data_IF_926961689007
#
_entry.id   IF_926961689007
#
_cell.length_a   1.000
_cell.length_b   1.000
_cell.length_c   1.000
_cell.angle_alpha   90.00
_cell.angle_beta   90.00
_cell.angle_gamma   90.00
#
_symmetry.space_group_name_H-M   'P 1'
#
loop_
_entity.id
_entity.type
_entity.pdbx_description
1 polymer ?
#
# COMPACT_ATOMS: atom_id res chain seq x y z
N UNK A 1 0.72 -0.90 30.55
CA UNK A 1 1.81 -0.53 29.42
C UNK A 1 1.37 -2.03 28.35
N UNK A 2 0.71 -1.57 27.65
CA UNK A 2 -0.72 -2.26 26.96
C UNK A 2 0.17 -3.52 25.74
N UNK A 3 -0.09 -4.69 25.88
CA UNK A 3 0.32 -5.81 24.74
C UNK A 3 -0.58 -6.01 23.55
N UNK A 4 -0.15 -5.20 22.55
CA UNK A 4 -0.68 -5.80 20.93
C UNK A 4 -0.62 -7.00 20.59
N UNK A 5 -2.08 -7.97 21.22
CA UNK A 5 -1.89 -9.49 20.55
C UNK A 5 -2.67 -9.45 19.43
N UNK A 6 -1.67 -9.54 18.39
CA UNK A 6 -2.14 -9.95 16.88
C UNK A 6 -2.31 -11.12 16.63
N UNK A 7 -2.99 -12.20 17.40
CA UNK A 7 -3.56 -13.86 16.65
C UNK A 7 -3.83 -13.41 15.55
N UNK A 8 -2.64 -14.23 14.64
CA UNK A 8 -3.06 -14.72 13.23
C UNK A 8 -4.30 -15.49 13.16
N UNK A 9 -5.37 -15.74 12.67
CA UNK A 9 -6.12 -16.30 12.17
C UNK A 9 -5.60 -17.57 10.91
N UNK A 10 -5.33 -18.80 11.25
CA UNK A 10 -4.74 -19.36 10.26
C UNK A 10 -5.86 -20.16 9.59
N UNK A 11 -6.08 -19.38 8.15
CA UNK A 11 -6.76 -20.62 7.02
C UNK A 11 -6.49 -22.04 7.24
N UNK A 12 -7.51 -22.62 7.48
CA UNK A 12 -7.87 -24.16 7.13
C UNK A 12 -7.16 -24.66 5.91
N UNK A 13 -6.15 -25.59 6.10
CA UNK A 13 -5.79 -26.67 4.48
C UNK A 13 -6.96 -27.10 3.91
N UNK A 14 -6.97 -26.55 2.92
CA UNK A 14 -7.35 -27.19 1.62
C UNK A 14 -7.76 -26.36 0.26
N UNK A 15 -6.95 -26.74 -0.67
CA UNK A 15 -6.96 -26.31 -2.07
C UNK A 15 -6.83 -24.89 -2.27
N UNK A 16 -5.43 -24.83 -2.38
CA UNK A 16 -5.25 -23.39 -3.79
C UNK A 16 -3.28 -23.66 -4.45
N UNK A 17 -3.51 -24.43 -4.61
CA UNK A 17 -2.19 -24.45 -5.91
C UNK A 17 -2.45 -23.11 -7.06
N UNK A 18 -1.17 -22.44 -6.80
CA UNK A 18 -1.41 -21.15 -7.74
C UNK A 18 -0.89 -19.80 -7.30
N UNK A 19 -1.37 -19.46 -5.83
CA UNK A 19 -1.14 -18.47 -5.32
C UNK A 19 0.30 -18.04 -4.92
N UNK A 20 1.04 -17.62 -5.81
CA UNK A 20 2.69 -17.48 -5.08
C UNK A 20 2.31 -16.07 -4.08
N UNK A 21 3.25 -16.18 -2.72
CA UNK A 21 2.88 -15.53 -2.15
C UNK A 21 3.76 -14.29 -2.38
N UNK A 22 3.16 -13.49 -2.74
CA UNK A 22 3.72 -11.82 -2.99
C UNK A 22 3.92 -11.37 -1.32
N UNK A 23 4.92 -11.73 -0.70
CA UNK A 23 5.53 -11.17 0.13
C UNK A 23 5.67 -9.55 -0.48
N UNK A 24 4.20 -8.72 0.73
CA UNK A 24 4.50 -7.56 0.76
C UNK A 24 4.64 -7.17 2.29
N UNK A 25 6.41 -7.06 2.51
CA UNK A 25 6.86 -6.59 3.53
C UNK A 25 7.09 -5.04 2.87
N UNK A 26 6.76 -4.29 3.65
CA UNK A 26 6.34 -2.43 4.18
C UNK A 26 7.45 -1.84 3.80
N UNK A 27 7.72 -1.36 2.62
CA UNK A 27 8.51 0.18 2.45
C UNK A 27 7.83 0.48 1.37
N UNK A 28 7.71 2.29 2.22
CA UNK A 28 5.87 2.89 1.85
C UNK A 28 7.03 3.73 0.13
N UNK A 29 6.87 3.54 -0.83
CA UNK A 29 6.82 4.43 -1.96
C UNK A 29 5.71 5.19 -1.58
N UNK A 30 6.03 6.57 -1.79
CA UNK A 30 5.11 7.86 -1.66
C UNK A 30 4.59 7.89 -2.85
N UNK A 31 3.00 7.65 -2.64
CA UNK A 31 2.97 8.28 -4.02
C UNK A 31 2.00 9.64 -3.94
N UNK A 32 2.24 10.59 -4.47
CA UNK A 32 2.08 11.99 -4.67
C UNK A 32 1.35 12.16 -5.62
N UNK A 33 -0.22 12.48 -5.29
CA UNK A 33 -1.37 13.32 -6.16
C UNK A 33 -1.15 14.53 -5.85
N UNK A 34 -1.64 15.38 -7.44
CA UNK A 34 -2.13 17.18 -6.85
C UNK A 34 -3.48 16.30 -7.87
N UNK A 35 -4.49 16.74 -6.65
CA UNK A 35 -5.72 17.12 -7.31
C UNK A 35 -5.92 18.99 -7.46
N UNK A 36 -6.29 19.14 -8.45
CA UNK A 36 -6.92 20.18 -8.72
C UNK A 36 -8.37 20.31 -9.51
N UNK A 37 -9.39 21.00 -9.30
CA UNK A 37 -10.90 21.38 -9.16
C UNK A 37 -10.94 22.60 -10.51
N UNK A 38 -11.59 21.53 -11.67
CA UNK A 38 -11.62 22.65 -13.00
C UNK A 38 -12.87 22.39 -12.65
N UNK A 39 -13.89 23.66 -11.90
CA UNK A 39 -15.31 23.43 -11.97
C UNK A 39 -16.08 22.81 -10.82
N UNK A 40 -16.45 21.32 -12.30
CA UNK A 40 -17.36 19.80 -11.73
C UNK A 40 -16.37 18.68 -12.01
N UNK A 41 -15.30 18.58 -12.17
CA UNK A 41 -14.34 18.21 -12.80
C UNK A 41 -12.87 17.92 -11.85
N UNK A 42 -12.31 16.81 -11.40
CA UNK A 42 -10.57 16.88 -11.03
C UNK A 42 -10.07 16.42 -11.82
N UNK A 43 -9.08 17.07 -12.30
CA UNK A 43 -7.07 16.82 -12.65
C UNK A 43 -6.94 16.36 -11.85
N UNK A 44 -5.94 14.53 -12.35
CA UNK A 44 -5.37 14.18 -11.38
C UNK A 44 -4.16 14.22 -12.06
N UNK A 45 -3.04 14.59 -10.97
CA UNK A 45 -1.48 14.45 -11.48
C UNK A 45 -0.81 13.55 -10.57
N UNK A 46 0.00 12.77 -10.78
CA UNK A 46 0.91 12.49 -10.44
C UNK A 46 2.44 13.12 -10.14
N UNK A 47 2.77 13.20 -9.19
CA UNK A 47 4.02 13.67 -8.82
C UNK A 47 5.31 13.21 -8.65
N UNK A 48 5.14 12.21 -8.23
CA UNK A 48 6.57 10.81 -8.10
C UNK A 48 6.32 10.03 -9.35
N UNK A 49 7.46 9.35 -8.95
CA UNK A 49 7.68 7.98 -9.95
C UNK A 49 8.40 6.86 -8.77
N UNK A 50 7.63 5.57 -9.20
CA UNK A 50 7.82 4.48 -8.43
C UNK A 50 9.59 3.77 -8.81
N UNK A 51 10.23 4.15 -7.33
CA UNK A 51 11.79 3.61 -7.34
C UNK A 51 11.37 2.12 -6.80
N UNK A 52 10.93 1.19 -7.85
CA UNK A 52 10.96 -0.09 -7.87
C UNK A 52 11.48 -1.12 -8.83
N UNK A 53 11.92 -2.14 -8.48
CA UNK A 53 12.84 -2.88 -10.05
C UNK A 53 11.26 -3.25 -10.40
N UNK A 54 10.26 -2.88 -10.15
CA UNK A 54 8.93 -3.60 -11.22
C UNK A 54 8.99 -2.12 -12.29
N UNK A 55 9.98 -0.99 -12.03
CA UNK A 55 10.09 -0.20 -12.76
C UNK A 55 11.01 -0.34 -13.77
N UNK A 56 10.86 -0.79 -15.34
CA UNK A 56 12.03 -1.04 -16.39
C UNK A 56 13.01 0.17 -16.67
N UNK A 57 12.20 1.52 -16.04
CA UNK A 57 13.54 2.41 -16.62
C UNK A 57 14.66 2.42 -14.99
N UNK A 58 14.26 1.80 -13.78
CA UNK A 58 15.31 1.83 -12.50
C UNK A 58 15.63 0.42 -12.79
N UNK A 59 15.21 -1.08 -13.15
CA UNK A 59 15.26 -1.78 -13.71
C UNK A 59 16.70 -1.84 -14.69
N UNK A 60 16.41 -1.06 -15.31
CA UNK A 60 17.58 -1.08 -16.59
C UNK A 60 18.71 -0.10 -16.06
N UNK A 61 18.62 1.06 -15.34
CA UNK A 61 19.34 1.49 -14.66
C UNK A 61 20.35 0.88 -14.06
N UNK A 62 20.13 -0.22 -12.90
CA UNK A 62 20.49 -1.01 -12.39
C UNK A 62 21.20 -1.94 -13.21
N UNK A 63 20.71 -2.37 -13.73
CA UNK A 63 21.56 -3.38 -14.98
C UNK A 63 22.93 -3.20 -15.87
N UNK A 64 22.67 -1.58 -15.89
CA UNK A 64 23.44 -0.56 -16.66
C UNK A 64 24.95 -0.30 -15.29
N UNK A 65 24.40 -0.29 -14.70
CA UNK A 65 25.71 -0.08 -13.01
C UNK A 65 26.06 -1.14 -12.92
N UNK A 66 26.09 -2.79 -13.39
CA UNK A 66 26.31 -3.49 -12.82
C UNK A 66 25.95 -4.59 -14.42
N UNK A 67 27.07 -4.47 -14.87
CA UNK A 67 27.55 -5.10 -16.52
C UNK A 67 28.16 -6.88 -16.23
N UNK A 68 27.16 -7.47 -16.88
CA UNK A 68 27.64 -8.84 -16.83
C UNK A 68 26.91 -9.86 -15.34
N UNK A 69 26.08 -8.79 -14.70
CA UNK A 69 25.13 -9.61 -13.32
C UNK A 69 23.80 -9.50 -13.99
N UNK A 70 23.28 -10.18 -14.54
CA UNK A 70 21.97 -10.71 -15.03
C UNK A 70 20.87 -11.14 -13.98
N UNK A 71 21.68 -11.36 -13.17
CA UNK A 71 20.27 -11.39 -11.81
C UNK A 71 20.55 -10.72 -10.91
N UNK A 72 21.15 -9.11 -11.25
CA UNK A 72 21.08 -8.05 -10.20
C UNK A 72 20.12 -7.13 -10.20
N UNK A 73 19.08 -7.75 -11.38
CA UNK A 73 17.35 -7.90 -11.05
C UNK A 73 16.96 -8.54 -11.42
N UNK A 74 16.07 -9.39 -10.78
CA UNK A 74 15.71 -10.75 -10.73
C UNK A 74 14.24 -10.92 -9.85
N UNK A 75 13.09 -11.22 -10.77
CA UNK A 75 12.07 -11.35 -11.05
C UNK A 75 11.17 -9.81 -10.43
N UNK A 76 11.62 -8.90 -10.86
CA UNK A 76 10.87 -7.39 -10.42
C UNK A 76 11.51 -7.08 -9.01
N UNK A 77 12.59 -7.65 -8.44
CA UNK A 77 13.31 -7.41 -7.62
C UNK A 77 15.18 -7.30 -7.81
N UNK A 78 15.39 -6.19 -6.65
CA UNK A 78 16.89 -5.87 -6.92
C UNK A 78 17.54 -7.17 -5.78
N UNK A 79 18.22 -8.05 -6.56
CA UNK A 79 19.04 -9.13 -6.16
C UNK A 79 18.29 -9.84 -5.73
N UNK A 80 16.97 -10.24 -6.41
CA UNK A 80 15.55 -11.59 -6.31
C UNK A 80 15.39 -10.89 -4.75
N UNK A 81 15.46 -10.33 -3.85
CA UNK A 81 14.99 -9.87 -3.02
C UNK A 81 13.96 -8.65 -2.83
N UNK A 82 14.50 -7.39 -3.17
CA UNK A 82 14.41 -5.85 -2.85
C UNK A 82 14.03 -5.75 -3.68
N UNK A 83 12.55 -5.21 -3.00
CA UNK A 83 11.39 -4.75 -3.86
C UNK A 83 11.98 -2.96 -4.52
N UNK A 84 12.65 -2.30 -3.55
CA UNK A 84 12.85 -0.90 -3.85
C UNK A 84 14.32 -0.84 -4.80
N UNK A 85 14.08 0.06 -5.82
CA UNK A 85 15.72 0.74 -6.03
C UNK A 85 16.34 1.74 -5.58
N UNK A 86 15.69 2.31 -4.31
CA UNK A 86 15.88 3.23 -3.68
C UNK A 86 15.83 3.27 -2.17
N UNK A 87 16.88 3.46 -1.45
CA UNK A 87 16.59 3.25 -0.11
C UNK A 87 17.51 3.87 0.37
N UNK A 88 17.19 4.41 1.95
CA UNK A 88 17.96 5.64 2.55
C UNK A 88 19.00 4.36 3.57
N UNK A 89 19.76 5.10 3.74
CA UNK A 89 21.30 4.16 4.59
C UNK A 89 20.80 3.73 5.97
N UNK A 90 19.67 4.92 6.80
CA UNK A 90 19.78 4.02 7.97
C UNK A 90 18.60 3.09 7.93
N UNK A 91 18.18 2.29 6.97
CA UNK A 91 17.14 1.27 7.00
C UNK A 91 18.00 -0.06 6.28
N UNK A 92 19.01 0.30 5.45
CA UNK A 92 20.12 -0.74 5.28
C UNK A 92 20.68 -0.80 6.42
N UNK A 93 21.42 -0.21 7.14
CA UNK A 93 22.23 -0.36 8.32
C UNK A 93 21.66 -0.72 9.53
N UNK A 94 20.51 -0.50 9.57
CA UNK A 94 19.49 -0.59 10.81
C UNK A 94 18.31 -1.69 10.64
N UNK A 95 17.43 -2.02 9.63
CA UNK A 95 17.03 -2.96 9.05
C UNK A 95 17.62 -4.40 9.37
N UNK A 96 18.26 -4.14 7.88
CA UNK A 96 18.89 -5.67 7.01
C UNK A 96 20.43 -5.72 8.62
N UNK A 97 21.00 -5.17 9.38
CA UNK A 97 22.21 -5.95 9.85
C UNK A 97 21.51 -6.04 11.14
N UNK A 98 20.26 -5.30 11.77
CA UNK A 98 20.18 -5.60 13.31
C UNK A 98 18.26 -6.21 13.02
N UNK A 99 17.93 -6.70 12.38
CA UNK A 99 16.47 -7.50 12.16
C UNK A 99 16.52 -9.00 13.02
N UNK A 100 16.11 -8.83 14.19
CA UNK A 100 16.12 -10.66 14.98
C UNK A 100 14.81 -10.69 15.65
N UNK A 101 14.77 -11.83 15.29
CA UNK A 101 15.62 -13.35 14.57
C UNK A 101 15.97 -12.51 13.23
N UNK A 102 17.25 -12.82 12.65
CA UNK A 102 17.64 -12.29 10.90
C UNK A 102 16.49 -12.79 10.12
N UNK A 103 16.22 -12.28 9.69
CA UNK A 103 14.87 -11.60 8.65
C UNK A 103 14.52 -13.13 8.44
N UNK A 104 12.91 -13.42 8.84
CA UNK A 104 12.08 -14.65 8.86
C UNK A 104 13.01 -15.35 8.01
N UNK A 105 12.55 -16.87 8.80
CA UNK A 105 13.23 -18.24 8.09
C UNK A 105 13.40 -18.69 6.81
N UNK A 106 12.29 -17.63 5.83
CA UNK A 106 12.13 -17.56 4.20
C UNK A 106 13.39 -16.62 3.95
N UNK A 107 13.90 -15.83 4.32
CA UNK A 107 15.02 -15.22 3.88
C UNK A 107 16.08 -15.66 3.54
N UNK A 108 16.48 -15.32 2.31
CA UNK A 108 17.99 -16.64 1.86
C UNK A 108 18.60 -15.96 1.59
N UNK A 109 19.52 -15.33 2.83
CA UNK A 109 20.69 -14.50 3.26
C UNK A 109 21.31 -15.15 1.95
N UNK A 110 21.86 -16.04 1.82
CA UNK A 110 22.71 -17.07 1.35
C UNK A 110 22.77 -16.51 -0.50
N UNK A 111 21.41 -16.79 -0.61
CA UNK A 111 20.83 -16.27 -2.18
C UNK A 111 21.73 -14.54 -2.01
N UNK A 112 21.05 -14.12 -1.65
CA UNK A 112 21.66 -12.51 -1.61
C UNK A 112 22.84 -12.00 -1.68
N UNK A 113 23.73 -13.04 -1.15
CA UNK A 113 25.03 -13.14 -0.72
C UNK A 113 25.78 -13.27 -2.22
N UNK A 114 25.06 -14.60 -2.71
CA UNK A 114 25.78 -15.09 -3.61
C UNK A 114 25.46 -14.17 -5.04
N UNK A 115 24.44 -13.20 -4.97
CA UNK A 115 24.04 -12.65 -5.95
C UNK A 115 24.78 -11.07 -5.92
N UNK A 116 25.68 -10.79 -4.43
CA UNK A 116 25.73 -9.36 -4.08
C UNK A 116 27.00 -9.39 -4.45
N UNK A 117 27.79 -8.77 -6.02
CA UNK A 117 28.91 -8.66 -6.36
C UNK A 117 29.52 -7.50 -6.63
N UNK A 118 28.74 -6.12 -7.25
CA UNK A 118 29.48 -5.20 -7.27
C UNK A 118 28.31 -3.86 -6.52
N UNK A 119 28.61 -4.22 -5.23
CA UNK A 119 27.82 -2.87 -4.26
C UNK A 119 28.61 -1.84 -5.01
N UNK A 120 27.67 -0.32 -4.49
CA UNK A 120 25.91 -0.61 -4.15
C UNK A 120 24.98 -0.71 -5.33
N UNK A 121 23.80 -1.41 -4.95
CA UNK A 121 22.69 -1.84 -6.17
C UNK A 121 21.73 -0.53 -5.83
N UNK A 122 21.92 0.26 -4.78
CA UNK A 122 20.50 0.71 -3.99
C UNK A 122 21.10 2.20 -4.04
N UNK A 123 20.16 2.99 -4.62
CA UNK A 123 20.57 4.12 -4.33
C UNK A 123 19.68 5.29 -3.14
N UNK A 124 20.45 6.09 -2.78
CA UNK A 124 20.08 7.25 -1.44
C UNK A 124 19.40 8.16 -1.71
N UNK A 125 19.46 8.43 -3.11
CA UNK A 125 18.99 10.11 -4.05
C UNK A 125 18.01 9.74 -4.13
N UNK A 126 17.17 10.82 -3.41
CA UNK A 126 15.59 11.12 -3.65
C UNK A 126 15.11 11.63 -4.76
N UNK A 127 14.50 11.51 -5.69
CA UNK A 127 14.00 12.07 -6.94
C UNK A 127 13.22 13.56 -6.45
N UNK A 128 13.88 14.71 -6.69
CA UNK A 128 13.14 16.00 -6.21
C UNK A 128 12.38 16.81 -7.22
N UNK A 129 10.80 16.93 -7.13
CA UNK A 129 10.13 17.79 -8.28
C UNK A 129 9.86 18.79 -7.42
N UNK A 130 10.09 19.82 -8.12
CA UNK A 130 9.76 21.30 -8.00
C UNK A 130 8.50 21.63 -8.70
N UNK A 131 7.13 22.27 -8.06
CA UNK A 131 6.03 22.29 -8.83
C UNK A 131 6.06 23.49 -8.12
N UNK A 132 5.41 24.56 -9.40
CA UNK A 132 4.97 25.85 -9.37
C UNK A 132 3.23 25.80 -8.61
N UNK A 133 2.85 26.02 -7.60
CA UNK A 133 1.09 25.98 -7.48
C UNK A 133 0.81 27.33 -8.40
N UNK A 134 0.93 28.08 -8.77
CA UNK A 134 0.43 29.28 -9.16
C UNK A 134 0.20 29.39 -10.45
N UNK A 135 1.30 28.49 -11.29
CA UNK A 135 1.06 28.30 -12.99
C UNK A 135 0.23 26.84 -12.84
N UNK A 136 -0.28 26.17 -12.39
CA UNK A 136 -0.83 25.17 -12.08
C UNK A 136 -2.39 25.35 -11.50
N UNK A 137 -2.75 26.24 -11.14
CA UNK A 137 -4.14 27.28 -10.79
C UNK A 137 -4.27 28.13 -11.53
N UNK A 138 -4.64 28.16 -12.87
CA UNK A 138 -5.00 29.91 -13.52
C UNK A 138 -6.16 30.49 -12.66
N UNK A 139 -7.53 29.40 -12.17
CA UNK A 139 -8.18 29.87 -11.92
C UNK A 139 -8.21 30.51 -10.05
N UNK A 140 -8.42 31.28 -9.87
CA UNK A 140 -8.25 32.11 -8.64
C UNK A 140 -9.25 31.28 -7.44
N UNK A 141 -10.05 30.89 -7.64
CA UNK A 141 -10.86 30.11 -6.66
C UNK A 141 -10.47 28.55 -6.66
N UNK A 142 -9.55 28.01 -6.81
CA UNK A 142 -8.91 26.45 -7.35
C UNK A 142 -8.39 26.31 -6.18
N UNK A 143 -8.45 25.46 -4.94
CA UNK A 143 -7.61 25.28 -3.95
C UNK A 143 -6.78 23.95 -4.36
N UNK A 144 -5.73 23.39 -4.57
CA UNK A 144 -5.18 22.22 -4.73
C UNK A 144 -5.01 21.28 -3.45
N UNK A 145 -5.25 20.27 -3.81
CA UNK A 145 -5.27 19.33 -3.06
C UNK A 145 -4.03 18.35 -2.96
N UNK A 146 -3.28 18.19 -2.46
CA UNK A 146 -2.13 16.79 -2.47
C UNK A 146 -2.23 15.86 -1.49
N UNK A 147 -2.41 14.86 -2.23
CA UNK A 147 -2.84 13.66 -1.46
C UNK A 147 -0.86 12.83 -1.42
N UNK A 148 -0.82 12.48 -0.27
CA UNK A 148 0.16 11.23 0.11
C UNK A 148 0.01 10.41 1.09
N UNK A 149 0.32 9.02 0.00
CA UNK A 149 -0.32 7.56 0.44
C UNK A 149 1.30 6.90 0.33
N UNK A 150 1.25 5.63 1.47
CA UNK A 150 2.26 4.30 0.98
C UNK A 150 1.41 3.61 -0.44
N UNK A 151 2.17 2.75 -0.94
CA UNK A 151 1.75 2.30 -1.92
C UNK A 151 1.09 0.67 -1.54
N UNK A 152 1.17 0.63 -0.04
CA UNK A 152 0.03 -0.02 0.99
C UNK A 152 -1.64 -0.27 0.67
N UNK A 153 -1.63 1.51 0.32
CA UNK A 153 -2.82 2.00 0.40
C UNK A 153 -3.67 1.77 -0.99
N UNK A 154 -2.69 1.99 -2.12
CA UNK A 154 -2.87 1.78 -3.50
C UNK A 154 -3.02 0.50 -3.82
N UNK A 155 -2.62 -0.74 -3.11
CA UNK A 155 -2.49 -2.17 -3.39
C UNK A 155 -3.81 -2.44 -2.65
N UNK A 156 -4.30 -1.92 -1.67
CA UNK A 156 -5.82 -2.29 -1.25
C UNK A 156 -6.44 -2.07 -2.18
N UNK A 157 -6.79 -0.67 -2.39
CA UNK A 157 -7.44 -0.45 -3.66
C UNK A 157 -7.62 -1.01 -5.40
N UNK A 158 -6.54 -1.56 -5.51
CA UNK A 158 -5.86 -2.04 -6.55
C UNK A 158 -6.65 -3.40 -6.81
N UNK A 159 -6.64 -4.16 -5.83
CA UNK A 159 -6.78 -5.48 -5.60
C UNK A 159 -8.11 -5.63 -5.48
N UNK A 160 -9.30 -4.66 -4.86
CA UNK A 160 -10.67 -4.17 -5.09
C UNK A 160 -11.20 -4.11 -6.50
N UNK A 161 -10.25 -3.16 -7.01
CA UNK A 161 -10.88 -2.36 -8.10
C UNK A 161 -10.74 -3.76 -9.44
N UNK A 162 -9.79 -4.82 -9.15
CA UNK A 162 -9.34 -5.53 -9.84
C UNK A 162 -8.67 -4.58 -11.27
N UNK A 163 -8.55 -3.82 -11.21
CA UNK A 163 -7.78 -3.32 -11.93
C UNK A 163 -6.23 -3.49 -12.38
N UNK A 164 -5.53 -3.35 -14.06
CA UNK A 164 -4.68 -3.72 -14.76
C UNK A 164 -3.56 -2.14 -14.48
N UNK A 165 -2.70 -2.09 -15.21
CA UNK A 165 -1.06 -1.44 -14.72
C UNK A 165 -1.70 0.18 -14.54
N UNK A 166 -2.96 0.59 -14.70
CA UNK A 166 -3.35 2.08 -14.30
C UNK A 166 -3.68 2.18 -12.21
N UNK A 167 -2.44 1.99 -12.02
CA UNK A 167 -2.32 1.41 -10.34
C UNK A 167 -3.24 2.54 -9.36
N UNK A 168 -2.57 3.98 -9.73
CA UNK A 168 -2.99 4.84 -9.31
C UNK A 168 -4.50 5.68 -8.77
N UNK A 169 -4.73 5.50 -10.48
CA UNK A 169 -5.41 6.60 -11.44
C UNK A 169 -6.93 6.19 -11.04
N UNK A 170 -7.52 4.91 -10.93
CA UNK A 170 -8.67 4.51 -10.48
C UNK A 170 -9.05 4.78 -8.85
N UNK A 171 -7.90 4.38 -7.84
CA UNK A 171 -8.01 4.37 -6.73
C UNK A 171 -7.85 6.01 -6.51
N UNK A 172 -7.60 6.74 -6.41
CA UNK A 172 -7.84 8.33 -6.57
C UNK A 172 -9.33 8.57 -6.87
N UNK A 173 -9.69 8.63 -8.05
CA UNK A 173 -10.91 8.76 -8.29
C UNK A 173 -12.04 8.19 -7.64
N UNK A 174 -11.70 6.94 -6.82
CA UNK A 174 -12.37 6.66 -5.57
C UNK A 174 -12.36 7.77 -4.34
N UNK A 175 -11.54 7.55 -4.05
CA UNK A 175 -11.07 8.95 -2.78
C UNK A 175 -11.47 9.77 -3.72
N UNK A 176 -11.77 10.81 -4.28
CA UNK A 176 -12.03 11.84 -4.92
C UNK A 176 -13.96 12.14 -4.80
N UNK A 177 -14.19 11.00 -5.07
CA UNK A 177 -15.87 10.83 -4.79
C UNK A 177 -16.21 10.97 -3.05
N UNK A 178 -15.27 10.50 -2.26
CA UNK A 178 -15.49 10.50 -0.95
C UNK A 178 -15.28 12.16 -0.23
N UNK A 179 -14.16 12.76 -0.88
CA UNK A 179 -13.86 13.87 -0.41
C UNK A 179 -15.13 15.05 -0.94
N UNK A 180 -15.79 14.72 -2.05
CA UNK A 180 -17.17 15.94 -2.08
C UNK A 180 -18.36 15.46 -1.18
N UNK A 181 -18.06 14.48 -0.63
CA UNK A 181 -19.42 14.55 0.63
C UNK A 181 -19.31 14.87 1.81
N UNK A 182 -17.78 14.99 2.48
CA UNK A 182 -17.92 15.28 4.07
C UNK A 182 -16.82 16.27 4.67
N UNK A 183 -16.85 17.43 5.05
CA UNK A 183 -15.51 18.09 5.50
C UNK A 183 -15.36 17.98 7.00
N UNK A 184 -15.86 17.36 7.74
CA UNK A 184 -15.85 17.18 9.04
C UNK A 184 -15.54 15.80 10.10
N UNK A 185 -14.61 14.78 8.89
CA UNK A 185 -14.46 13.35 9.77
C UNK A 185 -12.83 13.56 9.06
N UNK A 186 -12.14 12.62 9.94
CA UNK A 186 -10.63 12.26 9.69
C UNK A 186 -10.83 11.31 8.06
N UNK A 187 -10.32 12.25 6.85
CA UNK A 187 -10.80 11.65 5.51
C UNK A 187 -9.64 10.77 5.49
N UNK A 188 -8.80 10.83 6.00
CA UNK A 188 -7.36 9.55 5.75
C UNK A 188 -7.36 8.20 6.48
N UNK A 189 -8.28 8.35 7.56
CA UNK A 189 -8.67 7.14 7.90
C UNK A 189 -9.96 6.34 7.56
N UNK A 190 -10.86 6.98 7.32
CA UNK A 190 -12.36 6.67 6.56
C UNK A 190 -11.81 5.96 4.88
N UNK A 191 -10.61 6.33 4.40
CA UNK A 191 -10.31 6.13 3.27
C UNK A 191 -9.82 4.85 3.31
N UNK A 192 -9.16 4.52 4.50
CA UNK A 192 -8.38 3.58 5.11
C UNK A 192 -9.09 2.60 5.05
N UNK A 193 -9.85 2.83 6.04
CA UNK A 193 -11.43 1.87 6.75
C UNK A 193 -12.41 1.24 5.10
N UNK A 194 -12.33 1.95 4.17
CA UNK A 194 -12.68 1.47 3.08
C UNK A 194 -11.96 0.46 1.75
N UNK A 195 -10.98 0.98 1.89
CA UNK A 195 -9.77 0.26 1.55
C UNK A 195 -9.98 -1.15 2.03
N UNK A 196 -9.86 -1.32 3.64
CA UNK A 196 -9.87 -2.54 4.34
C UNK A 196 -11.48 -3.11 3.90
N UNK A 197 -12.18 -2.34 4.53
CA UNK A 197 -13.86 -3.11 4.68
C UNK A 197 -14.94 -3.28 3.82
N UNK A 198 -14.11 -2.61 2.62
CA UNK A 198 -15.10 -2.10 1.70
C UNK A 198 -16.67 -2.51 1.94
N UNK A 199 -17.31 -1.52 1.75
CA UNK A 199 -18.79 -1.37 2.40
C UNK A 199 -19.45 -2.31 1.97
N UNK A 200 -19.69 -3.58 2.37
CA UNK A 200 -20.59 -4.72 2.14
C UNK A 200 -21.81 -3.93 3.81
N UNK A 201 -22.04 -2.98 3.77
CA UNK A 201 -23.09 -2.40 4.54
C UNK A 201 -24.32 -2.97 3.99
N UNK A 202 -24.39 -3.75 3.25
CA UNK A 202 -25.60 -4.58 2.51
C UNK A 202 -25.72 -5.91 2.76
N UNK A 203 -26.22 -5.93 3.80
CA UNK A 203 -27.07 -7.68 3.27
C UNK A 203 -26.50 -9.01 3.33
N UNK A 204 -26.15 -9.38 5.12
CA UNK A 204 -27.02 -10.32 5.30
C UNK A 204 -27.33 -9.77 6.80
N UNK A 205 -28.72 -9.51 6.97
CA UNK A 205 -29.31 -9.88 8.06
C UNK A 205 -29.42 -11.29 8.49
N UNK A 206 -27.77 -11.81 9.72
CA UNK A 206 -27.99 -13.08 10.10
C UNK A 206 -29.59 -13.31 11.33
N UNK A 207 -30.00 -13.62 10.93
CA UNK A 207 -31.46 -14.50 11.78
C UNK A 207 -30.71 -14.06 13.17
N UNK A 208 -31.24 -13.36 13.96
CA UNK A 208 -31.34 -13.06 15.71
C UNK A 208 -32.88 -13.90 15.73
N UNK A 209 -32.11 -15.24 16.72
CA UNK A 209 -33.50 -16.12 16.81
C UNK A 209 -34.69 -15.43 17.64
N UNK A 210 -36.36 -15.44 17.33
CA UNK A 210 -37.52 -14.86 18.26
C UNK A 210 -36.99 -15.29 19.25
N UNK A 211 -36.29 -14.20 20.50
CA UNK A 211 -36.91 -14.18 21.82
C UNK A 211 -37.74 -15.17 22.23
N UNK A 212 -37.82 -16.39 22.32
CA UNK A 212 -39.19 -17.13 23.66
C UNK A 212 -38.83 -16.92 24.71
N UNK A 213 -40.28 -16.73 25.33
CA UNK A 213 -40.22 -16.88 26.48
C UNK A 213 -40.63 -16.04 27.51
N UNK A 214 -41.16 -14.49 27.23
CA UNK A 214 -41.81 -14.21 28.48
C UNK A 214 -42.80 -15.22 29.38
N UNK A 215 -42.38 -16.13 29.74
CA UNK A 215 -43.39 -16.78 30.88
C UNK A 215 -44.00 -15.85 31.86
N UNK A 216 -45.17 -15.00 31.75
CA UNK A 216 -46.48 -14.71 32.92
C UNK A 216 -45.98 -15.81 34.06
N UNK A 217 -45.39 -15.21 35.53
CA UNK A 217 -46.19 -16.02 36.44
C UNK A 217 -46.69 -15.05 37.32
N UNK A 218 -48.22 -14.85 37.04
CA UNK A 218 -48.94 -14.66 38.21
C UNK A 218 -49.30 -14.86 39.19
N UNK A 219 -48.91 -14.23 40.44
CA UNK A 219 -50.10 -15.03 41.98
C UNK A 219 -49.02 -15.42 42.68
N UNK A 220 -48.65 -14.22 43.89
CA UNK A 220 -49.25 -14.12 44.91
C UNK A 220 -48.70 -14.63 45.97
N UNK A 221 -48.57 -13.50 47.18
CA UNK A 221 -48.44 -14.00 48.79
C UNK A 221 -49.55 -13.01 49.39
N UNK A 222 -49.91 -12.82 50.04
CA UNK A 222 -50.66 -12.29 51.22
C UNK A 222 -49.79 -12.09 52.35
#
# INVERSE_FOLDING_TARGET
MTDCLCNFLSPQRGQLEHARPFLSSPIYILEIVKLTSLGAQWEIRILSKRHNAGNEVEANRIRVEHPNEAECVHEGRVLGLITLTHLPPIYSERVFALATPGFHKNYKVAELLARNLTPPYLSNRAEVKRINLTLLDPEPNTSPMLILCSDGLCDLYSRRLKTGDDVIVQPVQQWLTKLDHEVDVNLALDLLWDALSGNNGAETAIDAPPDRHTSEMMLGFK
#
